data_IF_531643756815
#
_entry.id   IF_531643756815
#
_cell.length_a   1.000
_cell.length_b   1.000
_cell.length_c   1.000
_cell.angle_alpha   90.00
_cell.angle_beta   90.00
_cell.angle_gamma   90.00
#
_symmetry.space_group_name_H-M   'P 1'
#
loop_
_entity.id
_entity.type
_entity.pdbx_description
1 polymer ?
#
# COMPACT_ATOMS: atom_id res chain seq x y z
N UNK A 1 29.37 -42.55 5.14
CA UNK A 1 28.66 -41.33 5.49
C UNK A 1 27.54 -40.80 4.84
N UNK A 2 26.37 -41.21 5.11
CA UNK A 2 24.99 -40.17 4.85
C UNK A 2 24.86 -39.13 5.03
N UNK A 3 25.58 -38.00 4.63
CA UNK A 3 24.93 -36.72 5.63
C UNK A 3 23.36 -36.10 4.58
N UNK A 4 22.72 -36.05 5.76
CA UNK A 4 21.17 -35.92 5.43
C UNK A 4 20.97 -34.02 4.20
N UNK A 5 20.34 -34.95 3.25
CA UNK A 5 19.47 -33.80 2.79
C UNK A 5 18.17 -33.73 3.18
N UNK A 6 17.82 -33.04 4.46
CA UNK A 6 16.20 -32.76 4.68
C UNK A 6 16.53 -30.82 4.97
N UNK A 7 15.77 -30.18 4.18
CA UNK A 7 15.82 -28.97 4.29
C UNK A 7 15.86 -27.85 3.37
N UNK A 8 15.25 -27.37 2.13
CA UNK A 8 14.05 -26.52 1.70
C UNK A 8 13.10 -26.51 1.14
N UNK A 9 11.90 -27.08 1.86
CA UNK A 9 11.14 -27.50 0.81
C UNK A 9 9.46 -26.86 1.45
N UNK A 10 9.64 -25.87 2.60
CA UNK A 10 8.47 -25.42 3.45
C UNK A 10 8.14 -23.78 4.13
N UNK A 11 8.38 -23.33 2.38
CA UNK A 11 8.08 -21.74 2.60
C UNK A 11 7.57 -21.36 1.84
N UNK A 12 6.34 -22.26 1.02
CA UNK A 12 5.81 -21.56 -0.52
C UNK A 12 4.13 -21.13 -0.07
N UNK A 13 3.71 -21.86 1.00
CA UNK A 13 2.60 -21.96 1.48
C UNK A 13 1.78 -20.50 1.82
N UNK A 14 2.17 -19.48 2.42
CA UNK A 14 2.18 -18.24 2.82
C UNK A 14 1.78 -17.03 2.04
N UNK A 15 2.12 -17.46 1.02
CA UNK A 15 2.62 -15.81 0.09
C UNK A 15 0.47 -16.53 -0.79
N UNK A 16 0.20 -16.96 -0.85
CA UNK A 16 -1.33 -16.34 -1.65
C UNK A 16 -2.23 -16.17 -0.60
N UNK A 17 -2.53 -15.86 0.57
CA UNK A 17 -3.21 -15.53 1.34
C UNK A 17 -2.77 -13.74 1.22
N UNK A 18 -1.60 -13.08 0.93
CA UNK A 18 -1.61 -12.06 1.11
C UNK A 18 -1.70 -11.49 -0.44
N UNK A 19 -1.51 -11.92 -1.55
CA UNK A 19 -1.74 -11.67 -2.59
C UNK A 19 -3.50 -11.22 -2.79
N UNK A 20 -4.06 -11.97 -2.39
CA UNK A 20 -5.22 -11.79 -2.05
C UNK A 20 -6.04 -10.56 -1.36
N UNK A 21 -5.61 -10.30 0.39
CA UNK A 21 -5.59 -9.25 1.00
C UNK A 21 -5.10 -8.21 0.52
N UNK A 22 -4.20 -8.25 -0.18
CA UNK A 22 -3.36 -6.64 -1.14
C UNK A 22 -4.28 -6.61 -1.80
N UNK A 23 -4.54 -7.28 -2.62
CA UNK A 23 -5.27 -6.94 -3.98
C UNK A 23 -6.96 -6.50 -3.78
N UNK A 24 -7.56 -7.28 -2.46
CA UNK A 24 -9.02 -6.65 -1.95
C UNK A 24 -8.93 -5.38 -1.19
N UNK A 25 -7.82 -4.96 -0.70
CA UNK A 25 -7.35 -4.14 -0.04
C UNK A 25 -7.33 -2.74 -1.32
N UNK A 26 -6.06 -2.97 -2.57
CA UNK A 26 -6.13 -2.09 -3.48
C UNK A 26 -7.23 -1.81 -4.54
N UNK A 27 -8.10 -2.63 -3.88
CA UNK A 27 -9.89 -3.03 -4.88
C UNK A 27 -10.53 -1.65 -3.83
N UNK A 28 -10.70 -1.76 -2.69
CA UNK A 28 -11.31 -1.24 -1.71
C UNK A 28 -10.53 0.30 -1.78
N UNK A 29 -9.57 0.28 -2.01
CA UNK A 29 -8.89 1.58 -2.07
C UNK A 29 -9.30 2.59 -3.25
N UNK A 30 -9.35 1.87 -4.40
CA UNK A 30 -9.85 2.18 -5.46
C UNK A 30 -11.64 2.73 -5.61
N UNK A 31 -12.68 2.26 -4.75
CA UNK A 31 -13.21 2.50 -4.60
C UNK A 31 -13.67 3.50 -3.69
N UNK A 32 -13.12 3.60 -2.83
CA UNK A 32 -12.76 4.81 -1.89
C UNK A 32 -12.12 6.03 -2.28
N UNK A 33 -11.35 6.16 -3.03
CA UNK A 33 -11.05 7.10 -4.00
C UNK A 33 -12.49 7.84 -4.81
N UNK A 34 -12.73 6.68 -5.65
CA UNK A 34 -14.05 7.11 -6.57
C UNK A 34 -13.43 8.43 -7.75
N UNK A 35 -13.93 9.65 -7.61
CA UNK A 35 -13.90 10.74 -8.34
C UNK A 35 -13.31 11.65 -7.96
N UNK A 36 -12.73 11.20 -6.42
CA UNK A 36 -11.90 12.23 -5.66
C UNK A 36 -10.42 11.81 -5.48
N UNK A 37 -9.60 12.12 -6.44
CA UNK A 37 -8.43 12.18 -6.68
C UNK A 37 -7.35 13.31 -5.72
N UNK A 38 -8.15 14.36 -5.75
CA UNK A 38 -7.63 15.76 -5.11
C UNK A 38 -7.15 15.11 -3.49
N UNK A 39 -8.37 14.77 -2.91
CA UNK A 39 -7.96 14.12 -1.30
C UNK A 39 -7.49 12.80 -1.34
N UNK A 40 -7.16 12.36 -1.86
CA UNK A 40 -6.17 11.10 -2.15
C UNK A 40 -4.91 11.27 -2.51
N UNK A 41 -4.26 12.37 -3.15
CA UNK A 41 -3.66 12.78 -3.30
C UNK A 41 -2.49 13.89 -2.40
N UNK A 42 -3.78 14.45 -1.63
CA UNK A 42 -3.21 15.16 -0.55
C UNK A 42 -2.85 13.94 0.58
N UNK A 43 -3.55 12.97 0.66
CA UNK A 43 -3.45 11.88 1.83
C UNK A 43 -2.26 11.19 1.62
N UNK A 44 -1.70 10.57 0.29
CA UNK A 44 -0.21 10.25 -0.01
C UNK A 44 0.66 10.98 0.25
N UNK A 45 0.67 12.70 0.01
CA UNK A 45 1.63 13.89 -0.02
C UNK A 45 1.79 13.58 1.81
N UNK A 46 0.72 13.30 2.45
CA UNK A 46 0.71 13.63 4.02
C UNK A 46 1.58 12.42 4.90
N UNK A 47 1.06 10.97 4.23
CA UNK A 47 1.60 9.86 4.79
C UNK A 47 3.04 9.62 4.36
N UNK A 48 3.47 10.08 3.15
CA UNK A 48 4.62 9.31 2.82
C UNK A 48 5.93 10.90 2.85
N UNK A 49 5.38 11.82 3.18
CA UNK A 49 6.06 13.06 3.26
C UNK A 49 6.63 13.41 2.16
N UNK A 50 5.86 13.52 1.05
CA UNK A 50 6.21 13.78 -0.48
C UNK A 50 5.51 15.14 -0.84
N UNK A 51 6.35 15.61 -1.90
CA UNK A 51 6.04 17.05 -2.09
C UNK A 51 4.82 16.59 -3.26
N UNK A 52 3.79 17.59 -3.08
CA UNK A 52 2.39 17.28 -4.31
C UNK A 52 2.65 17.30 -5.36
N UNK A 53 3.56 17.35 -6.02
CA UNK A 53 3.61 18.11 -7.50
C UNK A 53 4.14 16.04 -8.12
N UNK A 54 5.71 15.38 -7.13
CA UNK A 54 5.59 14.39 -7.04
C UNK A 54 4.82 13.16 -6.91
N UNK A 55 3.85 13.34 -5.84
CA UNK A 55 2.50 12.90 -5.42
C UNK A 55 1.47 12.90 -7.28
N UNK A 56 1.22 14.19 -7.62
CA UNK A 56 0.50 14.22 -8.51
C UNK A 56 1.10 13.34 -10.16
N UNK A 57 2.46 13.47 -10.11
CA UNK A 57 3.07 12.70 -11.25
C UNK A 57 2.88 11.59 -11.13
N UNK A 58 3.01 11.11 -10.10
CA UNK A 58 3.23 9.45 -9.85
C UNK A 58 1.82 9.12 -9.90
N UNK A 59 0.57 9.76 -9.52
CA UNK A 59 -0.79 9.11 -9.93
C UNK A 59 -0.96 9.11 -11.10
N UNK A 60 -0.40 10.15 -12.19
CA UNK A 60 -1.25 10.31 -13.29
C UNK A 60 -0.04 9.55 -14.03
N UNK A 61 0.75 8.45 -13.61
CA UNK A 61 1.81 7.52 -14.23
C UNK A 61 1.61 6.11 -14.18
N UNK A 62 0.56 5.76 -13.35
CA UNK A 62 0.33 4.63 -13.41
C UNK A 62 -1.49 4.07 -13.38
N UNK A 63 -1.69 2.85 -13.72
CA UNK A 63 -3.14 2.33 -14.46
C UNK A 63 -4.19 2.54 -13.25
N UNK A 64 -4.05 2.41 -12.01
CA UNK A 64 -5.09 2.82 -11.00
C UNK A 64 -4.35 3.71 -9.94
N UNK A 65 -5.23 4.60 -9.53
CA UNK A 65 -5.21 5.23 -8.36
C UNK A 65 -4.24 4.96 -7.18
N UNK A 66 -4.96 3.85 -6.57
CA UNK A 66 -4.11 2.70 -5.52
C UNK A 66 -2.95 2.22 -6.30
N UNK A 67 -2.65 1.88 -7.16
CA UNK A 67 -0.96 1.73 -7.60
C UNK A 67 0.08 2.62 -7.28
N UNK A 68 -0.60 4.14 -6.44
CA UNK A 68 0.43 5.26 -6.64
C UNK A 68 0.56 4.69 -5.03
N UNK A 69 -0.23 4.64 -4.44
CA UNK A 69 -0.64 4.03 -2.88
C UNK A 69 0.70 3.03 -2.43
N UNK A 70 0.82 1.90 -3.74
CA UNK A 70 1.83 1.00 -3.96
C UNK A 70 3.27 1.50 -3.87
N UNK A 71 3.22 2.38 -5.43
CA UNK A 71 4.46 3.27 -5.86
C UNK A 71 5.09 3.88 -4.43
N UNK A 72 4.68 4.07 -3.22
CA UNK A 72 5.08 5.39 -2.83
C UNK A 72 5.62 3.97 -1.18
N UNK A 73 4.89 3.34 -0.51
CA UNK A 73 5.04 2.16 0.02
C UNK A 73 6.15 1.48 0.30
N UNK A 74 6.24 1.13 -1.46
CA UNK A 74 7.53 -0.01 -1.65
C UNK A 74 9.43 0.87 -1.45
N UNK A 75 8.91 2.51 -1.95
CA UNK A 75 9.74 3.54 -2.01
C UNK A 75 10.36 3.39 -0.37
N UNK A 76 9.29 3.65 0.22
CA UNK A 76 9.55 3.88 1.84
C UNK A 76 10.09 2.42 2.41
N UNK A 77 9.30 1.31 2.44
CA UNK A 77 10.01 0.19 2.70
C UNK A 77 11.48 -0.28 2.25
N UNK A 78 11.40 -0.12 0.73
CA UNK A 78 12.97 -0.64 0.39
C UNK A 78 14.05 0.29 0.12
N UNK A 79 13.56 1.58 0.82
CA UNK A 79 14.51 3.20 1.04
C UNK A 79 14.93 3.60 -0.48
N UNK A 80 14.17 3.21 -1.29
CA UNK A 80 14.48 3.83 -2.51
C UNK A 80 13.56 5.16 -3.10
N UNK A 81 13.93 5.67 -3.95
CA UNK A 81 13.23 6.64 -4.56
C UNK A 81 12.19 6.45 -5.20
N UNK A 82 10.71 6.95 -5.42
CA UNK A 82 9.22 6.68 -6.15
C UNK A 82 9.72 6.54 -7.15
N UNK A 83 10.29 6.90 -8.30
CA UNK A 83 11.11 7.07 -10.02
C UNK A 83 11.22 5.37 -9.83
N UNK A 84 12.36 5.41 -9.21
CA UNK A 84 13.00 4.10 -9.25
C UNK A 84 11.53 2.81 -9.32
N UNK A 85 10.84 2.81 -8.29
CA UNK A 85 9.72 1.68 -7.99
C UNK A 85 8.57 1.96 -9.50
N UNK A 86 8.52 2.94 -9.69
CA UNK A 86 7.81 3.10 -10.95
C UNK A 86 8.34 2.78 -12.19
N UNK A 87 9.32 2.57 -12.67
CA UNK A 87 10.52 1.80 -13.46
C UNK A 87 10.32 0.49 -13.50
N UNK A 88 10.06 0.07 -12.27
CA UNK A 88 10.05 -1.47 -11.88
C UNK A 88 8.46 -1.84 -12.35
N UNK A 89 7.26 -1.35 -11.57
CA UNK A 89 6.41 -1.49 -11.99
C UNK A 89 6.13 -1.29 -13.56
N UNK A 90 6.14 -0.56 -14.02
CA UNK A 90 5.96 0.00 -15.47
C UNK A 90 6.50 -1.77 -16.36
N UNK A 91 7.82 -2.31 -15.95
CA UNK A 91 8.16 -3.55 -16.65
C UNK A 91 7.51 -4.77 -15.76
N UNK A 92 7.16 -4.52 -15.24
CA UNK A 92 6.00 -5.68 -13.88
C UNK A 92 4.71 -5.54 -13.73
N UNK A 93 3.86 -4.48 -13.21
CA UNK A 93 2.98 -4.76 -13.39
C UNK A 93 1.95 -5.56 -13.86
N UNK A 94 2.13 -6.41 -14.67
CA UNK A 94 0.95 -7.44 -15.40
C UNK A 94 1.59 -8.79 -14.49
N UNK A 95 2.20 -8.94 -14.06
CA UNK A 95 2.63 -10.08 -12.85
C UNK A 95 2.65 -9.57 -11.24
N UNK A 96 1.94 -8.55 -11.34
CA UNK A 96 1.09 -7.91 -9.97
C UNK A 96 2.37 -7.00 -8.90
N UNK A 97 2.16 -7.17 -8.00
CA UNK A 97 2.94 -5.91 -6.80
C UNK A 97 3.97 -7.34 -6.11
N UNK A 98 3.17 -8.56 -5.98
CA UNK A 98 4.49 -9.29 -5.81
C UNK A 98 5.72 -9.64 -6.41
N UNK A 99 5.38 -9.29 -7.42
CA UNK A 99 6.55 -9.55 -8.19
C UNK A 99 7.62 -8.01 -8.06
N UNK A 100 6.90 -6.96 -8.80
CA UNK A 100 7.51 -5.23 -8.30
C UNK A 100 8.56 -5.63 -6.98
N UNK A 101 7.99 -5.83 -6.58
CA UNK A 101 8.23 -5.94 -4.57
C UNK A 101 9.73 -7.12 -4.86
N UNK A 102 9.28 -7.98 -5.24
CA UNK A 102 11.00 -9.09 -5.42
C UNK A 102 11.75 -8.58 -5.86
N UNK A 103 11.30 -7.99 -7.46
CA UNK A 103 12.06 -6.55 -8.15
C UNK A 103 13.20 -5.93 -7.48
N UNK A 104 12.38 -5.63 -6.47
CA UNK A 104 12.97 -4.58 -5.21
C UNK A 104 13.88 -4.62 -3.96
N UNK A 105 14.04 -5.93 -4.30
CA UNK A 105 14.54 -6.51 -3.33
C UNK A 105 13.86 -7.02 -1.81
N UNK A 106 12.03 -7.25 -2.17
CA UNK A 106 11.53 -7.42 -0.88
C UNK A 106 11.22 -9.05 -0.97
N UNK A 107 11.84 -9.65 -0.19
CA UNK A 107 12.12 -10.94 -0.11
C UNK A 107 10.73 -11.48 0.97
N UNK A 108 10.02 -12.91 0.38
CA UNK A 108 9.02 -13.38 1.15
C UNK A 108 9.63 -13.48 2.75
N UNK A 109 8.62 -13.16 3.95
CA UNK A 109 9.37 -13.37 5.02
C UNK A 109 10.31 -12.39 5.85
N UNK A 110 11.30 -11.56 4.81
CA UNK A 110 11.86 -10.20 5.15
C UNK A 110 11.09 -9.69 6.19
N UNK A 111 11.87 -8.55 6.63
CA UNK A 111 11.26 -7.54 7.71
C UNK A 111 10.51 -6.66 7.07
N UNK A 112 11.01 -6.20 5.68
CA UNK A 112 10.52 -5.37 4.77
C UNK A 112 9.16 -6.02 3.82
N UNK A 113 9.23 -7.59 3.75
CA UNK A 113 7.63 -7.71 3.32
C UNK A 113 6.87 -7.83 4.49
N UNK A 114 7.41 -8.09 5.84
CA UNK A 114 5.92 -7.88 6.78
C UNK A 114 5.97 -6.10 6.83
N UNK A 115 6.32 -5.59 6.80
CA UNK A 115 6.23 -3.67 6.34
C UNK A 115 5.37 -3.12 5.35
N UNK A 116 5.51 -4.03 4.38
CA UNK A 116 4.95 -3.63 3.18
C UNK A 116 3.46 -4.61 3.68
N UNK A 117 3.18 -5.16 4.74
CA UNK A 117 1.66 -5.90 4.43
C UNK A 117 0.71 -4.37 5.71
N UNK A 118 1.70 -3.40 6.00
CA UNK A 118 0.75 -2.39 6.55
C UNK A 118 0.09 -1.42 5.90
N UNK A 119 -1.21 -1.34 6.08
CA UNK A 119 -2.21 -0.77 5.37
C UNK A 119 -2.35 0.72 6.07
N UNK A 120 -1.64 2.05 5.32
CA UNK A 120 -1.34 3.17 6.10
C UNK A 120 -2.35 4.07 6.07
N UNK A 121 -3.42 3.66 4.62
CA UNK A 121 -4.20 4.84 4.15
C UNK A 121 -5.77 3.82 4.49
N UNK A 122 -6.22 2.97 5.59
CA UNK A 122 -6.83 1.95 5.49
C UNK A 122 -8.27 2.81 6.04
N UNK A 123 -8.12 4.11 6.22
CA UNK A 123 -9.52 5.17 6.72
C UNK A 123 -9.24 5.95 6.00
N UNK A 124 -8.79 6.35 4.63
CA UNK A 124 -9.08 6.86 3.51
C UNK A 124 -10.31 7.63 3.74
N UNK A 125 -11.27 8.30 3.36
CA UNK A 125 -12.29 8.67 3.07
C UNK A 125 -12.89 8.65 4.20
N UNK A 126 -12.77 8.17 5.60
CA UNK A 126 -13.50 8.24 6.97
C UNK A 126 -13.54 9.38 7.74
N UNK A 127 -12.72 10.07 7.75
CA UNK A 127 -12.41 11.20 8.76
C UNK A 127 -14.01 11.90 8.61
N UNK A 128 -14.98 11.75 7.81
CA UNK A 128 -16.38 12.83 7.89
C UNK A 128 -16.95 12.32 8.82
N UNK A 129 -16.79 11.60 9.21
CA UNK A 129 -18.08 11.19 10.89
C UNK A 129 -17.31 11.65 12.40
N UNK A 130 -17.26 12.81 12.14
CA UNK A 130 -17.42 13.76 13.80
C UNK A 130 -18.74 13.21 14.16
N UNK A 131 -18.62 12.62 15.62
CA UNK A 131 -19.65 12.52 16.35
C UNK A 131 -19.99 14.10 16.59
N UNK A 132 -21.63 14.31 16.41
CA UNK A 132 -21.96 15.17 16.87
C UNK A 132 -22.72 14.73 18.05
N UNK A 133 -21.58 14.92 18.71
CA UNK A 133 -21.92 14.98 20.34
C UNK A 133 -23.58 15.95 20.43
N UNK A 134 -24.61 15.63 20.88
CA UNK A 134 -25.47 15.82 21.01
C UNK A 134 -25.54 16.69 22.21
N UNK A 135 -24.96 17.92 22.60
CA UNK A 135 -25.90 18.74 24.15
C UNK A 135 -27.03 18.69 24.30
N UNK A 136 -27.56 17.59 25.30
CA UNK A 136 -28.70 17.95 25.36
C UNK A 136 -28.47 18.39 26.66
N UNK A 137 -29.42 19.69 26.68
CA UNK A 137 -29.54 20.31 27.70
C UNK A 137 -30.31 19.74 28.57
N UNK A 138 -30.30 19.89 29.58
CA UNK A 138 -31.77 19.41 30.97
C UNK A 138 -31.07 19.42 32.33
N UNK A 139 -31.43 19.97 33.70
CA UNK A 139 -32.55 20.98 33.54
C UNK A 139 -31.66 21.92 34.43
N UNK A 140 -32.17 23.28 35.36
CA UNK A 140 -31.90 23.64 36.28
C UNK A 140 -33.21 23.60 37.42
N UNK A 141 -33.43 22.41 38.41
CA UNK A 141 -33.62 22.90 39.58
C UNK A 141 -33.02 22.70 40.93
#
# INVERSE_FOLDING_TARGET
MKKSLVGFVLMLLTSLSYADDLDNFLMNLNMQIGNDKTSFEADLSTTFGSNEMKVKSVVGSVDKPADAYMVFRLAEVTKKQPEEVLLVYKKHKEKGWGKVAQELGVKPGSREFHELKENKLKNHGKKGKEKKEHKKGKDRD
#
